data_IF_711650445549
#
_entry.id   IF_711650445549
#
_cell.length_a   1.000
_cell.length_b   1.000
_cell.length_c   1.000
_cell.angle_alpha   90.00
_cell.angle_beta   90.00
_cell.angle_gamma   90.00
#
_symmetry.space_group_name_H-M   'P 1'
#
loop_
_entity.id
_entity.type
_entity.pdbx_description
1 polymer ?
#
# COMPACT_ATOMS: atom_id res chain seq x y z
N UNK A 1 -21.36 4.83 0.12
CA UNK A 1 -21.18 3.74 0.81
C UNK A 1 -20.56 4.46 1.71
N UNK A 2 -21.33 2.87 2.78
CA UNK A 2 -20.53 3.79 4.15
C UNK A 2 -19.28 2.68 4.48
N UNK A 3 -18.19 2.50 6.07
CA UNK A 3 -17.21 2.03 6.07
C UNK A 3 -16.57 0.35 6.27
N UNK A 4 -18.16 -0.06 6.45
CA UNK A 4 -18.37 -1.59 6.52
C UNK A 4 -18.48 -1.93 5.06
N UNK A 5 -19.03 -1.16 4.06
CA UNK A 5 -19.58 -1.44 2.90
C UNK A 5 -17.94 -1.41 2.20
N UNK A 6 -17.38 -0.34 2.48
CA UNK A 6 -15.91 0.17 2.03
C UNK A 6 -14.83 -1.60 1.84
N UNK A 7 -14.61 -1.53 3.13
CA UNK A 7 -13.60 -2.51 3.69
C UNK A 7 -14.28 -4.23 2.62
N UNK A 8 -15.15 -4.40 2.77
CA UNK A 8 -16.11 -5.43 2.40
C UNK A 8 -15.53 -5.37 0.48
N UNK A 9 -15.92 -4.33 0.22
CA UNK A 9 -15.48 -3.74 -1.27
C UNK A 9 -14.07 -4.04 -1.66
N UNK A 10 -13.13 -3.76 -0.89
CA UNK A 10 -11.58 -3.16 -1.37
C UNK A 10 -11.07 -5.19 -1.11
N UNK A 11 -10.38 -5.14 -2.19
CA UNK A 11 -9.69 -6.75 -2.49
C UNK A 11 -8.67 -5.99 -2.66
N UNK A 12 -7.72 -7.48 -3.09
CA UNK A 12 -6.18 -7.42 -3.54
C UNK A 12 -6.05 -7.60 -4.89
N UNK A 13 -6.33 -6.59 -5.92
CA UNK A 13 -6.71 -7.02 -7.20
C UNK A 13 -4.89 -7.31 -8.07
N UNK A 14 -4.77 -8.30 -8.58
CA UNK A 14 -4.39 -8.42 -9.46
C UNK A 14 -3.33 -8.59 -11.06
N UNK A 15 -4.51 -7.87 -11.55
CA UNK A 15 -4.70 -7.91 -12.79
C UNK A 15 -5.65 -6.36 -13.15
N UNK A 16 -4.33 -5.63 -14.05
CA UNK A 16 -5.05 -4.37 -14.58
C UNK A 16 -5.13 -4.17 -15.94
N UNK A 17 -6.37 -3.28 -16.39
CA UNK A 17 -5.91 -2.91 -17.62
C UNK A 17 -5.07 -1.69 -17.61
N UNK A 18 -4.33 -1.28 -19.25
CA UNK A 18 -3.76 -0.44 -19.38
C UNK A 18 -4.44 1.06 -18.81
N UNK A 19 -5.63 1.36 -18.42
CA UNK A 19 -6.33 2.69 -18.32
C UNK A 19 -5.15 3.32 -16.99
N UNK A 20 -5.10 4.52 -17.17
CA UNK A 20 -4.22 5.40 -16.49
C UNK A 20 -5.26 6.02 -15.37
N UNK A 21 -4.76 5.95 -14.28
CA UNK A 21 -4.85 6.23 -12.68
C UNK A 21 -5.12 7.68 -13.01
N UNK A 22 -6.38 8.51 -12.55
CA UNK A 22 -6.67 9.74 -12.59
C UNK A 22 -6.19 10.88 -11.99
N UNK A 23 -5.52 11.55 -12.51
CA UNK A 23 -4.55 12.47 -11.29
C UNK A 23 -5.38 12.99 -9.89
N UNK A 24 -6.97 13.57 -10.23
CA UNK A 24 -7.88 13.65 -9.25
C UNK A 24 -8.29 12.53 -8.18
N UNK A 25 -8.14 11.21 -8.50
CA UNK A 25 -7.92 10.50 -7.72
C UNK A 25 -6.95 10.06 -6.53
N UNK A 26 -5.21 10.16 -7.77
CA UNK A 26 -4.19 10.11 -6.77
C UNK A 26 -4.25 11.47 -6.06
N UNK A 27 -4.70 12.37 -6.44
CA UNK A 27 -4.77 13.84 -4.98
C UNK A 27 -5.42 12.96 -3.94
N UNK A 28 -6.90 12.55 -4.16
CA UNK A 28 -7.31 12.37 -3.34
C UNK A 28 -6.78 11.02 -2.26
N UNK A 29 -6.43 10.31 -2.89
CA UNK A 29 -5.84 9.30 -2.20
C UNK A 29 -4.51 9.53 -1.27
N UNK A 30 -3.72 10.32 -1.23
CA UNK A 30 -2.56 10.92 -1.09
C UNK A 30 -3.07 12.19 -0.25
N UNK A 31 -4.01 12.85 -0.25
CA UNK A 31 -4.73 13.48 0.75
C UNK A 31 -4.83 12.92 2.09
N UNK A 32 -5.99 11.66 1.83
CA UNK A 32 -6.22 10.53 2.71
C UNK A 32 -5.47 9.77 3.40
N UNK A 33 -4.11 9.62 2.98
CA UNK A 33 -2.55 9.46 3.33
C UNK A 33 -1.81 10.09 4.40
N UNK A 34 -1.91 11.59 3.89
CA UNK A 34 -1.51 12.46 4.80
C UNK A 34 -2.08 12.63 6.01
N UNK A 35 -3.40 12.11 6.35
CA UNK A 35 -4.12 12.43 7.67
C UNK A 35 -3.94 10.77 8.15
N UNK A 36 -3.03 9.84 7.54
CA UNK A 36 -2.91 9.10 8.50
C UNK A 36 -2.25 9.32 9.89
N UNK A 37 -2.67 8.43 11.36
CA UNK A 37 -2.19 8.78 12.44
C UNK A 37 -0.36 7.87 12.47
N UNK A 38 0.05 8.39 13.31
CA UNK A 38 1.81 7.67 13.62
C UNK A 38 1.90 7.79 15.11
N UNK A 39 3.29 6.68 15.73
CA UNK A 39 3.51 6.83 16.67
C UNK A 39 4.14 8.28 17.23
N UNK A 40 3.35 8.74 17.99
CA UNK A 40 3.59 10.31 18.92
C UNK A 40 3.87 11.42 17.27
N UNK A 41 2.86 10.79 16.49
CA UNK A 41 2.85 11.57 15.15
C UNK A 41 4.18 12.00 14.53
N UNK A 42 4.93 11.10 14.35
CA UNK A 42 6.38 11.25 13.71
C UNK A 42 6.36 11.21 12.12
N UNK A 43 5.46 10.14 11.88
CA UNK A 43 5.27 10.97 10.29
C UNK A 43 6.33 10.11 9.72
N UNK A 44 7.05 8.84 9.81
CA UNK A 44 8.23 8.07 9.33
C UNK A 44 8.02 7.71 7.95
N UNK A 45 7.22 7.97 7.28
CA UNK A 45 7.02 7.77 5.77
C UNK A 45 7.53 8.61 4.62
N UNK A 46 7.90 8.02 3.69
CA UNK A 46 7.94 9.01 2.52
C UNK A 46 7.11 7.92 0.98
N UNK A 47 6.11 8.54 0.14
CA UNK A 47 5.55 8.01 -0.83
C UNK A 47 5.96 8.37 -2.24
N UNK A 48 6.71 7.35 -2.49
CA UNK A 48 7.46 7.62 -4.63
C UNK A 48 5.94 7.04 -5.15
N UNK A 49 5.65 8.06 -6.00
CA UNK A 49 4.64 7.47 -7.17
C UNK A 49 5.50 7.43 -8.50
N UNK A 50 5.43 6.17 -8.59
CA UNK A 50 5.79 5.19 -10.35
C UNK A 50 4.99 5.07 -11.62
N UNK A 51 5.17 6.09 -12.49
CA UNK A 51 4.98 5.52 -13.69
C UNK A 51 6.02 5.26 -14.64
N UNK A 52 5.09 4.92 -16.32
CA UNK A 52 6.20 5.06 -17.23
C UNK A 52 7.36 3.95 -17.00
N UNK A 53 8.65 4.92 -17.50
CA UNK A 53 9.96 3.87 -17.54
C UNK A 53 10.45 3.59 -16.43
N UNK A 54 10.17 4.01 -15.40
CA UNK A 54 10.83 3.99 -14.01
C UNK A 54 9.93 2.77 -13.28
N UNK A 55 8.31 2.60 -13.68
CA UNK A 55 7.47 1.65 -12.84
C UNK A 55 7.83 0.43 -14.23
N UNK A 56 8.69 -0.02 -15.37
CA UNK A 56 9.04 -0.50 -16.15
C UNK A 56 9.95 -1.46 -15.13
N UNK A 57 11.25 -0.64 -14.57
CA UNK A 57 11.96 -1.67 -14.16
C UNK A 57 12.17 -1.88 -12.93
N UNK A 58 10.49 -1.82 -12.23
CA UNK A 58 10.25 -2.62 -11.62
C UNK A 58 10.13 -4.02 -11.44
N UNK A 59 9.84 -4.32 -12.82
CA UNK A 59 9.35 -5.48 -13.30
C UNK A 59 10.37 -7.01 -12.66
N UNK A 60 11.79 -6.60 -12.56
CA UNK A 60 12.60 -7.37 -12.04
C UNK A 60 13.00 -7.23 -10.37
N UNK A 61 12.06 -6.55 -10.10
CA UNK A 61 12.17 -6.81 -8.51
C UNK A 61 10.98 -7.50 -7.80
N UNK A 62 9.85 -7.05 -8.97
CA UNK A 62 8.61 -7.94 -8.23
C UNK A 62 8.38 -8.81 -9.51
N UNK A 63 8.61 -10.04 -9.25
CA UNK A 63 8.69 -11.04 -10.62
C UNK A 63 7.17 -11.63 -10.75
N UNK A 64 6.30 -10.96 -10.50
CA UNK A 64 4.86 -11.25 -10.85
C UNK A 64 4.34 -10.69 -12.19
N UNK A 65 3.78 -11.79 -13.68
CA UNK A 65 3.15 -10.72 -14.30
C UNK A 65 2.27 -9.58 -14.14
N UNK A 66 1.58 -10.25 -13.32
CA UNK A 66 0.42 -9.28 -12.95
C UNK A 66 0.81 -7.76 -12.65
N UNK A 67 2.18 -7.73 -11.86
CA UNK A 67 2.46 -6.24 -11.60
C UNK A 67 3.02 -5.59 -12.71
N UNK A 68 3.23 -6.47 -14.14
CA UNK A 68 3.94 -5.29 -15.34
C UNK A 68 2.59 -4.59 -16.00
N UNK A 69 1.28 -5.09 -15.68
CA UNK A 69 0.03 -4.75 -16.07
C UNK A 69 -0.54 -3.43 -15.59
N UNK A 70 -0.04 -3.37 -14.32
CA UNK A 70 -0.21 -1.96 -13.54
C UNK A 70 0.07 -0.57 -13.95
N UNK A 71 -0.76 0.17 -13.95
CA UNK A 71 -0.34 1.35 -15.21
C UNK A 71 0.55 2.11 -14.38
N UNK A 72 0.87 2.12 -12.69
CA UNK A 72 0.90 2.95 -11.46
C UNK A 72 1.46 2.22 -10.28
N UNK A 73 2.71 2.63 -9.60
CA UNK A 73 2.75 1.87 -8.26
C UNK A 73 2.88 2.97 -7.36
N UNK A 74 2.74 2.99 -5.94
CA UNK A 74 3.19 3.42 -5.29
C UNK A 74 4.07 2.63 -4.35
N UNK A 75 5.58 3.27 -4.21
CA UNK A 75 6.00 2.62 -2.79
C UNK A 75 6.31 2.80 -1.50
N UNK A 76 6.08 3.04 -0.94
CA UNK A 76 5.82 3.34 0.85
C UNK A 76 7.53 2.96 1.44
N UNK A 77 7.78 4.01 1.68
CA UNK A 77 8.95 3.70 2.54
C UNK A 77 9.06 4.03 3.78
N UNK A 78 9.68 3.44 4.65
CA UNK A 78 9.78 4.14 6.43
C UNK A 78 11.40 4.70 5.85
N UNK A 79 11.21 5.65 7.27
CA UNK A 79 12.61 5.98 7.94
C UNK A 79 12.89 5.75 8.87
N UNK A 80 13.65 4.75 9.60
CA UNK A 80 13.98 3.49 11.04
C UNK A 80 14.78 5.02 11.68
N UNK A 81 15.36 5.91 11.49
CA UNK A 81 15.62 6.99 12.00
C UNK A 81 14.84 8.26 12.71
N UNK A 82 13.46 8.13 11.81
CA UNK A 82 12.68 9.08 12.16
C UNK A 82 11.61 8.88 13.09
N UNK A 83 11.15 6.95 13.09
CA UNK A 83 10.35 6.68 13.67
C UNK A 83 10.33 6.05 15.62
N UNK A 84 9.09 6.11 15.49
CA UNK A 84 9.09 6.52 17.40
C UNK A 84 9.83 4.56 17.93
N UNK A 85 10.34 4.46 18.77
CA UNK A 85 11.06 3.14 19.57
C UNK A 85 10.14 3.28 21.21
N UNK A 86 9.64 2.02 21.17
CA UNK A 86 8.99 1.69 22.42
C UNK A 86 10.22 1.84 23.78
N UNK A 87 9.72 1.73 24.29
CA UNK A 87 10.67 1.48 25.77
C UNK A 87 11.68 0.22 25.96
N UNK A 88 10.91 -0.72 25.17
CA UNK A 88 12.38 -2.24 24.88
C UNK A 88 13.00 -2.14 23.63
N UNK A 89 12.69 -0.76 23.15
CA UNK A 89 13.67 -0.47 21.64
C UNK A 89 12.76 -0.92 20.56
N UNK A 90 11.77 -1.58 20.57
CA UNK A 90 10.56 -2.03 19.12
C UNK A 90 10.76 -0.70 18.56
N UNK A 91 11.24 -0.79 17.41
CA UNK A 91 11.08 0.09 16.32
C UNK A 91 9.36 0.26 15.68
N UNK A 92 8.85 1.17 15.20
CA UNK A 92 7.23 1.28 14.99
C UNK A 92 7.04 1.79 14.07
N UNK A 93 8.17 1.76 12.70
CA UNK A 93 7.85 2.55 11.67
C UNK A 93 7.22 1.37 10.71
N UNK A 94 7.63 0.36 11.02
CA UNK A 94 6.50 -0.72 9.68
C UNK A 94 4.89 -0.79 10.87
N UNK A 95 4.82 -0.19 11.51
CA UNK A 95 3.30 -0.12 12.50
C UNK A 95 2.69 0.91 11.61
N UNK A 96 3.88 2.41 11.48
CA UNK A 96 3.34 3.63 10.92
C UNK A 96 3.15 3.40 9.64
N UNK A 97 4.23 2.49 8.84
CA UNK A 97 3.86 2.50 7.28
C UNK A 97 2.83 1.70 6.68
N UNK A 98 2.08 0.45 7.74
CA UNK A 98 0.85 -0.02 7.55
C UNK A 98 0.25 0.30 7.58
N UNK A 99 -0.30 1.69 8.66
CA UNK A 99 -1.54 2.36 9.12
C UNK A 99 -1.41 3.53 7.89
N UNK A 100 -0.50 4.49 7.23
CA UNK A 100 -0.63 5.28 6.17
C UNK A 100 -1.01 3.98 4.97
N UNK A 101 -0.64 3.25 4.46
CA UNK A 101 -0.98 2.36 3.59
C UNK A 101 -2.19 2.03 3.79
N UNK A 102 -3.06 1.26 5.00
CA UNK A 102 -4.67 1.09 4.52
C UNK A 102 -5.31 2.38 4.33
N UNK A 103 -4.84 3.41 4.83
CA UNK A 103 -5.42 4.92 4.24
C UNK A 103 -5.66 5.03 2.66
N UNK A 104 -4.20 4.38 1.75
CA UNK A 104 -4.41 4.57 0.72
C UNK A 104 -5.05 3.71 0.18
N UNK A 105 -4.76 2.53 0.21
CA UNK A 105 -5.90 1.51 -0.24
C UNK A 105 -7.28 1.42 -0.12
N UNK A 106 -7.83 2.08 1.39
CA UNK A 106 -9.27 2.10 1.21
C UNK A 106 -9.49 3.57 0.56
N UNK A 107 -8.41 5.02 0.34
CA UNK A 107 -9.28 5.41 -0.18
C UNK A 107 -8.89 5.43 -1.97
N UNK A 108 -8.05 4.58 -2.36
CA UNK A 108 -8.00 3.79 -3.36
C UNK A 108 -9.53 3.08 -3.60
N UNK A 109 -10.01 1.95 -3.11
CA UNK A 109 -10.91 1.51 -3.39
C UNK A 109 -12.54 2.25 -3.42
N UNK A 110 -12.36 3.37 -2.60
CA UNK A 110 -13.26 4.34 -3.00
C UNK A 110 -13.53 4.84 -3.79
N UNK A 111 -12.73 5.21 -4.42
CA UNK A 111 -12.75 6.00 -5.92
C UNK A 111 -12.64 4.84 -7.00
N UNK A 112 -13.07 3.57 -6.43
CA UNK A 112 -12.77 2.66 -7.31
C UNK A 112 -11.67 2.33 -8.18
N UNK A 113 -10.26 2.97 -7.62
CA UNK A 113 -9.06 2.23 -7.85
C UNK A 113 -8.83 0.84 -7.07
N UNK A 114 -8.15 -0.06 -7.93
CA UNK A 114 -7.70 -1.27 -7.60
C UNK A 114 -6.50 -1.54 -6.80
N UNK A 115 -6.27 -1.83 -5.89
CA UNK A 115 -4.75 -2.27 -5.52
C UNK A 115 -4.33 -3.64 -5.11
N UNK A 116 -3.45 -3.81 -5.08
CA UNK A 116 -2.53 -4.78 -4.02
C UNK A 116 -1.18 -4.41 -3.00
N UNK A 117 -1.80 -5.23 -1.78
CA UNK A 117 -0.86 -4.87 -0.92
C UNK A 117 0.79 -5.58 -1.12
N UNK A 118 1.40 -5.44 -1.45
CA UNK A 118 2.90 -6.13 -1.70
C UNK A 118 3.84 -6.06 -0.80
N UNK A 119 4.66 -6.77 0.15
CA UNK A 119 5.53 -6.98 0.63
C UNK A 119 6.87 -7.95 0.53
N UNK A 120 6.66 -8.93 -0.56
CA UNK A 120 7.43 -10.12 -1.10
C UNK A 120 8.22 -9.19 -1.94
N UNK A 121 8.88 -8.67 -2.36
CA UNK A 121 10.19 -8.19 -3.56
C UNK A 121 11.10 -7.79 -2.84
N UNK A 122 12.26 -7.30 -3.77
CA UNK A 122 13.72 -7.21 -3.63
C UNK A 122 13.90 -5.77 -3.60
N UNK A 123 13.85 -6.11 -1.90
CA UNK A 123 14.14 -4.55 -1.09
C UNK A 123 15.38 -3.84 -1.38
N UNK A 124 16.44 -4.69 -1.89
CA UNK A 124 17.80 -3.65 -2.25
C UNK A 124 17.44 -3.45 -3.24
N UNK A 125 17.06 -4.00 -4.14
CA UNK A 125 16.88 -3.37 -5.66
C UNK A 125 16.05 -2.46 -5.98
N UNK A 126 15.20 -2.60 -4.90
CA UNK A 126 14.27 -1.73 -5.11
C UNK A 126 14.76 -0.20 -4.08
N UNK A 127 15.54 -0.01 -3.14
CA UNK A 127 16.34 0.39 -2.62
C UNK A 127 17.09 1.53 -3.97
N UNK A 128 18.14 0.82 -4.58
CA UNK A 128 18.98 0.76 -5.55
C UNK A 128 18.24 1.88 -6.43
N UNK A 129 17.24 1.02 -7.41
CA UNK A 129 16.43 1.67 -8.11
C UNK A 129 15.90 3.18 -8.27
N UNK A 130 15.65 3.16 -6.40
CA UNK A 130 14.87 4.55 -6.22
C UNK A 130 15.94 5.69 -5.83
N UNK A 131 17.30 5.08 -5.40
CA UNK A 131 18.70 6.20 -4.94
C UNK A 131 18.03 6.14 -3.67
N UNK A 132 17.37 5.14 -2.75
CA UNK A 132 16.97 5.65 -1.50
C UNK A 132 18.10 6.31 -0.38
N UNK A 133 17.91 7.02 0.67
CA UNK A 133 19.16 7.29 1.74
C UNK A 133 19.15 6.32 2.20
N UNK A 134 20.31 5.91 3.30
CA UNK A 134 20.59 4.79 3.81
C UNK A 134 19.64 4.66 4.97
N UNK A 135 19.16 5.13 5.53
CA UNK A 135 18.01 5.06 6.45
C UNK A 135 16.45 4.85 6.42
N UNK A 136 16.17 4.74 4.86
CA UNK A 136 14.81 4.75 4.40
C UNK A 136 14.99 3.50 3.43
N UNK A 137 13.73 2.94 3.75
CA UNK A 137 13.51 1.39 3.30
C UNK A 137 12.06 1.79 2.78
N UNK A 138 12.41 0.56 1.37
CA UNK A 138 10.83 0.47 0.52
C UNK A 138 10.71 -0.80 1.68
N UNK A 139 8.93 -0.54 2.06
CA UNK A 139 8.51 -1.89 2.95
C UNK A 139 7.34 -2.34 2.14
N UNK A 140 6.42 -1.52 1.79
CA UNK A 140 5.38 -1.67 0.73
C UNK A 140 5.22 -1.18 -0.56
N UNK A 141 5.32 -2.47 -1.42
CA UNK A 141 4.62 -1.49 -2.92
C UNK A 141 3.35 -1.78 -3.00
N UNK A 142 2.61 -0.91 -3.52
CA UNK A 142 1.06 -0.78 -4.26
C UNK A 142 1.18 -0.70 -5.56
N UNK A 143 1.03 -1.38 -6.29
CA UNK A 143 0.11 -1.52 -8.04
C UNK A 143 -1.08 -0.76 -7.58
N UNK A 144 -1.25 -0.29 -8.16
CA UNK A 144 -2.99 0.40 -8.81
C UNK A 144 -2.70 0.46 -9.98
N UNK A 145 -4.55 0.97 -10.43
CA UNK A 145 -5.26 0.38 -11.53
C UNK A 145 -6.64 0.02 -11.64
N UNK A 146 -7.23 -0.03 -12.67
CA UNK A 146 -8.72 -0.71 -12.46
C UNK A 146 -8.47 -1.97 -13.37
N UNK A 147 -9.50 -3.04 -13.00
CA UNK A 147 -9.87 -4.47 -13.08
C UNK A 147 -10.15 -4.51 -14.13
N UNK A 148 -9.64 -5.50 -15.42
CA UNK A 148 -10.45 -5.80 -16.25
C UNK A 148 -12.08 -6.49 -15.62
N UNK A 149 -13.49 -5.55 -16.61
CA UNK A 149 -14.67 -6.11 -16.77
C UNK A 149 -14.92 -7.27 -16.16
N UNK A 150 -14.59 -8.04 -16.69
CA UNK A 150 -14.78 -9.35 -16.74
C UNK A 150 -14.03 -10.18 -15.10
N UNK A 151 -13.51 -9.26 -14.39
CA UNK A 151 -12.78 -9.49 -12.73
C UNK A 151 -14.04 -10.21 -12.00
N UNK A 152 -13.81 -11.51 -11.58
CA UNK A 152 -14.26 -12.32 -10.21
C UNK A 152 -14.14 -11.38 -9.05
N UNK A 153 -14.37 -10.78 -7.85
CA UNK A 153 -14.14 -10.75 -6.74
C UNK A 153 -14.20 -11.74 -5.94
N UNK A 154 -13.17 -12.49 -5.34
CA UNK A 154 -13.38 -13.74 -4.73
C UNK A 154 -14.17 -13.47 -3.28
N UNK A 155 -14.82 -14.25 -2.80
CA UNK A 155 -15.20 -14.26 -1.43
C UNK A 155 -14.55 -14.13 -0.60
N UNK A 156 -14.07 -12.82 0.21
CA UNK A 156 -13.85 -12.93 1.05
C UNK A 156 -13.76 -14.18 2.60
N UNK A 157 -12.56 -14.84 2.88
CA UNK A 157 -13.05 -15.61 4.42
C UNK A 157 -12.42 -15.28 5.03
N UNK A 158 -12.79 -14.66 6.23
CA UNK A 158 -12.35 -14.12 7.50
C UNK A 158 -12.46 -15.16 8.82
N UNK A 159 -11.87 -15.41 9.69
CA UNK A 159 -12.09 -15.67 11.33
C UNK A 159 -13.36 -15.23 11.49
N UNK A 160 -14.24 -16.43 12.34
CA UNK A 160 -15.32 -15.85 13.08
C UNK A 160 -14.68 -14.92 14.03
N UNK A 161 -15.51 -13.49 14.44
CA UNK A 161 -15.40 -12.76 15.54
C UNK A 161 -14.98 -13.61 16.84
N UNK A 162 -15.32 -14.62 17.36
CA UNK A 162 -15.60 -14.71 18.39
C UNK A 162 -13.72 -15.77 18.49
N UNK A 163 -13.03 -15.99 17.51
CA UNK A 163 -11.94 -16.22 17.19
C UNK A 163 -10.83 -15.21 17.63
N UNK A 164 -11.24 -14.00 17.04
CA UNK A 164 -10.63 -12.90 17.22
C UNK A 164 -10.77 -11.95 18.42
N UNK A 165 -11.97 -12.03 18.79
CA UNK A 165 -11.93 -11.42 20.00
C UNK A 165 -12.52 -11.77 21.57
N UNK A 166 -11.65 -11.39 22.54
CA UNK A 166 -12.06 -12.00 23.94
C UNK A 166 -12.05 -11.03 24.76
N UNK A 167 -13.56 -11.10 25.21
CA UNK A 167 -14.08 -10.39 26.11
C UNK A 167 -13.43 -10.82 28.15
N UNK A 168 -13.01 -10.13 28.09
CA UNK A 168 -12.08 -10.04 29.76
C UNK A 168 -13.71 -9.29 30.95
N UNK A 169 -14.39 -10.16 31.86
CA UNK A 169 -14.96 -8.95 32.11
C UNK A 169 -14.40 -9.03 34.44
#
# INVERSE_FOLDING_TARGET
MDFLELVEKRYSQRRYTAQTVKQEDLDYILKCARMAPSAVNKQPWHIYVLQGEILKQMAPIYRRETFKEAPMCLVITGNHNESWRRYDEKDHCDIDIAIVTEHIVLAAAEKGVDTCWVCNFDVQACKNLLQLPAAEEPIVLIPMGYAPKETVVPEKKRKDIEQIVTYLT
#
